data_IF_347028398255
#
_entry.id   IF_347028398255
#
_cell.length_a   1.000
_cell.length_b   1.000
_cell.length_c   1.000
_cell.angle_alpha   90.00
_cell.angle_beta   90.00
_cell.angle_gamma   90.00
#
_symmetry.space_group_name_H-M   'P 1'
#
loop_
_entity.id
_entity.type
_entity.pdbx_description
1 polymer ?
#
# COMPACT_ATOMS: atom_id res chain seq x y z
N UNK A 1 -5.59 20.44 9.81
CA UNK A 1 -7.01 20.09 9.33
C UNK A 1 -7.84 19.95 10.32
N UNK A 2 -9.25 19.96 10.43
CA UNK A 2 -9.89 19.80 11.69
C UNK A 2 -10.24 18.75 11.96
N UNK A 3 -10.56 18.37 13.29
CA UNK A 3 -10.94 17.41 13.97
C UNK A 3 -11.79 16.33 13.09
N UNK A 4 -12.98 17.15 12.81
CA UNK A 4 -13.84 16.33 12.05
C UNK A 4 -13.39 15.80 10.75
N UNK A 5 -12.04 15.68 10.24
CA UNK A 5 -11.67 15.65 9.15
C UNK A 5 -10.59 14.15 9.59
N UNK A 6 -10.01 14.39 10.63
CA UNK A 6 -9.34 12.90 11.13
C UNK A 6 -10.37 12.26 11.08
N UNK A 7 -11.50 12.35 12.03
CA UNK A 7 -12.34 11.47 12.33
C UNK A 7 -13.13 10.79 11.16
N UNK A 8 -12.92 11.39 10.15
CA UNK A 8 -13.56 10.98 8.44
C UNK A 8 -12.55 10.51 7.95
N UNK A 9 -11.24 10.39 8.31
CA UNK A 9 -10.22 9.68 7.74
C UNK A 9 -9.93 8.61 8.26
N UNK A 10 -9.85 8.48 9.69
CA UNK A 10 -9.76 7.22 10.22
C UNK A 10 -11.42 6.31 9.96
N UNK A 11 -12.54 6.53 9.94
CA UNK A 11 -13.69 6.15 9.17
C UNK A 11 -13.42 5.21 8.39
N UNK A 12 -12.59 6.01 7.29
CA UNK A 12 -12.87 5.48 5.51
C UNK A 12 -11.26 4.35 5.89
N UNK A 13 -10.51 4.49 6.45
CA UNK A 13 -9.19 3.38 6.37
C UNK A 13 -10.10 2.54 6.90
N UNK A 14 -10.90 2.43 8.01
CA UNK A 14 -11.38 1.32 8.77
C UNK A 14 -12.18 0.80 7.88
N UNK A 15 -13.24 1.19 7.01
CA UNK A 15 -14.48 0.82 5.85
C UNK A 15 -13.35 0.05 4.71
N UNK A 16 -12.37 0.59 4.73
CA UNK A 16 -11.60 0.19 2.85
C UNK A 16 -11.18 -1.15 3.32
N UNK A 17 -10.53 -0.90 5.33
CA UNK A 17 -9.53 -2.60 5.80
C UNK A 17 -10.89 -3.17 5.56
N UNK A 18 -11.79 -3.19 6.41
CA UNK A 18 -12.95 -4.44 6.27
C UNK A 18 -13.57 -4.71 4.92
N UNK A 19 -13.91 -3.95 3.69
CA UNK A 19 -13.96 -4.40 2.83
C UNK A 19 -12.48 -4.92 1.60
N UNK A 20 -11.64 -5.14 2.10
CA UNK A 20 -10.59 -5.82 1.49
C UNK A 20 -10.40 -7.37 2.30
N UNK A 21 -10.55 -7.18 3.58
CA UNK A 21 -10.32 -8.30 4.77
C UNK A 21 -11.76 -9.03 4.04
N UNK A 22 -13.12 -8.60 4.09
CA UNK A 22 -14.17 -9.36 3.91
C UNK A 22 -14.47 -9.92 3.03
N UNK A 23 -14.54 -8.69 2.10
CA UNK A 23 -15.37 -9.10 0.74
C UNK A 23 -13.95 -9.29 -0.22
N UNK A 24 -12.85 -8.86 -0.37
CA UNK A 24 -11.89 -9.34 -1.50
C UNK A 24 -11.15 -10.41 -1.72
N UNK A 25 -10.84 -11.02 0.07
CA UNK A 25 -10.23 -12.25 -0.03
C UNK A 25 -10.40 -12.99 -0.25
N UNK A 26 -11.88 -13.55 -0.44
CA UNK A 26 -12.52 -14.53 -1.02
C UNK A 26 -12.58 -14.35 -2.07
N UNK A 27 -11.88 -13.33 -2.86
CA UNK A 27 -12.31 -13.44 -4.37
C UNK A 27 -10.67 -13.43 -5.64
N UNK A 28 -10.30 -14.55 -6.33
CA UNK A 28 -9.18 -15.25 -6.54
C UNK A 28 -8.51 -13.85 -7.13
N UNK A 29 -9.01 -12.62 -7.80
CA UNK A 29 -7.87 -11.56 -8.03
C UNK A 29 -8.04 -10.82 -7.35
N UNK A 30 -9.27 -10.35 -6.65
CA UNK A 30 -9.30 -9.44 -5.81
C UNK A 30 -8.55 -9.47 -4.47
N UNK A 31 -8.28 -10.64 -4.33
CA UNK A 31 -7.43 -10.50 -2.28
C UNK A 31 -6.47 -10.69 -2.91
N UNK A 32 -5.94 -9.79 -3.99
CA UNK A 32 -4.32 -9.66 -4.05
C UNK A 32 -4.03 -7.75 -4.14
N UNK A 33 -6.31 -7.33 -3.74
CA UNK A 33 -5.78 -5.66 -3.92
C UNK A 33 -5.77 -5.20 -2.88
N UNK A 34 -4.79 -4.47 -2.28
CA UNK A 34 -4.37 -3.79 -0.80
C UNK A 34 -5.06 -2.62 -0.89
N UNK A 35 -6.14 -1.80 -0.80
CA UNK A 35 -6.65 -0.91 -0.71
C UNK A 35 -6.07 0.33 -0.02
N UNK A 36 -5.40 -0.44 0.94
CA UNK A 36 -4.83 0.79 2.15
C UNK A 36 -3.54 1.18 1.28
N UNK A 37 -2.65 0.33 0.59
CA UNK A 37 -1.75 0.43 -0.04
C UNK A 37 -1.82 1.84 -1.63
N UNK A 38 -2.96 1.37 -2.13
CA UNK A 38 -3.39 2.05 -3.21
C UNK A 38 -3.33 4.08 -2.66
N UNK A 39 -4.63 3.70 -1.87
CA UNK A 39 -4.74 4.79 -1.61
C UNK A 39 -3.92 5.78 -0.65
N UNK A 40 -2.82 5.33 -0.36
CA UNK A 40 -1.27 5.69 0.45
C UNK A 40 -0.43 6.73 -1.23
N UNK A 41 -0.43 5.46 -1.81
CA UNK A 41 0.58 5.77 -3.19
C UNK A 41 -0.24 7.19 -3.51
N UNK A 42 -1.27 7.09 -4.20
CA UNK A 42 -2.24 8.20 -4.80
C UNK A 42 -1.94 9.16 -3.68
N UNK A 43 -2.25 9.55 -2.60
CA UNK A 43 -2.12 10.31 -1.96
C UNK A 43 -1.07 10.75 -1.76
N UNK A 44 0.12 10.04 -1.76
CA UNK A 44 1.37 10.51 -1.52
C UNK A 44 2.02 11.44 -2.51
N UNK A 45 1.79 11.46 -4.09
CA UNK A 45 1.80 12.10 -4.82
C UNK A 45 1.29 13.62 -4.77
N UNK A 46 -0.13 13.66 -3.98
CA UNK A 46 -0.92 15.00 -3.63
C UNK A 46 -1.15 15.67 -2.34
N UNK A 47 -0.59 14.92 -1.58
CA UNK A 47 -0.36 15.23 0.05
C UNK A 47 0.23 14.49 1.25
N UNK A 48 1.61 14.79 1.37
CA UNK A 48 2.56 13.87 1.82
C UNK A 48 2.12 13.99 3.25
N UNK A 49 1.38 14.89 4.00
CA UNK A 49 1.43 14.81 4.92
C UNK A 49 -0.15 13.82 5.66
N UNK A 50 -0.62 13.96 4.53
CA UNK A 50 -2.11 13.25 4.94
C UNK A 50 -1.85 11.53 4.45
N UNK A 51 -1.05 11.23 3.60
CA UNK A 51 -0.24 10.25 3.38
C UNK A 51 0.76 9.32 4.21
N UNK A 52 1.48 10.30 4.78
CA UNK A 52 2.25 9.61 6.15
C UNK A 52 0.75 9.18 7.64
N UNK A 53 -0.04 10.11 7.42
CA UNK A 53 -1.03 10.07 8.98
C UNK A 53 -1.78 8.57 8.34
N UNK A 54 -2.27 8.39 6.86
CA UNK A 54 -2.79 6.98 6.63
C UNK A 54 -2.33 5.84 6.67
N UNK A 55 -0.54 6.27 6.25
CA UNK A 55 0.06 4.94 6.66
C UNK A 55 0.27 4.75 7.65
N UNK A 56 0.11 5.62 8.60
CA UNK A 56 0.47 5.35 10.48
C UNK A 56 -1.08 4.45 10.63
N UNK A 57 -2.38 5.20 10.67
CA UNK A 57 -3.40 4.83 11.02
C UNK A 57 -3.65 3.46 9.95
N UNK A 58 -3.51 2.99 9.28
CA UNK A 58 -3.36 2.37 8.05
C UNK A 58 -2.86 1.26 8.21
N UNK A 59 -1.63 1.21 8.91
CA UNK A 59 -0.37 0.33 9.33
C UNK A 59 -1.09 -0.45 10.35
N UNK A 60 -1.63 0.35 11.48
CA UNK A 60 -1.91 -0.08 12.51
C UNK A 60 -2.75 -1.00 12.67
N UNK A 61 -4.10 -0.39 11.84
CA UNK A 61 -4.91 -1.49 11.64
C UNK A 61 -4.35 -2.83 11.06
N UNK A 62 -3.54 -2.68 9.66
CA UNK A 62 -3.12 -3.78 9.15
C UNK A 62 -2.16 -4.82 10.40
N UNK A 63 -2.05 -4.09 11.33
CA UNK A 63 -0.87 -4.94 11.90
C UNK A 63 -1.73 -5.45 12.86
N UNK A 64 -3.24 -4.84 13.24
CA UNK A 64 -4.37 -5.75 14.60
C UNK A 64 -4.36 -6.93 13.46
N UNK A 65 -4.29 -6.66 12.13
CA UNK A 65 -4.60 -8.41 11.10
C UNK A 65 -4.13 -9.30 10.80
N UNK A 66 -2.91 -9.31 11.35
CA UNK A 66 -1.64 -9.88 10.40
C UNK A 66 -0.98 -10.69 11.43
N UNK A 67 -0.57 -11.77 10.56
CA UNK A 67 0.36 -12.48 11.27
C UNK A 67 1.98 -12.16 12.01
N UNK A 68 2.24 -11.05 11.18
CA UNK A 68 4.02 -9.92 11.37
C UNK A 68 3.93 -9.38 12.89
N UNK A 69 4.79 -9.12 13.29
CA UNK A 69 5.12 -8.47 14.86
C UNK A 69 4.45 -7.00 14.53
N UNK A 70 3.71 -6.47 15.88
CA UNK A 70 3.21 -5.47 15.41
C UNK A 70 4.63 -3.97 14.71
N UNK A 71 3.88 -3.70 14.15
CA UNK A 71 5.28 -2.36 13.60
C UNK A 71 5.18 -2.62 12.09
N UNK A 72 5.36 -3.95 11.52
CA UNK A 72 6.38 -3.98 10.43
C UNK A 72 4.93 -3.47 9.38
N UNK A 73 3.45 -3.85 9.38
CA UNK A 73 2.85 -2.84 8.66
C UNK A 73 2.96 -1.08 8.43
N UNK A 74 3.18 -0.63 9.51
CA UNK A 74 3.68 0.63 9.88
C UNK A 74 4.56 0.86 9.01
N UNK A 75 5.71 0.27 9.15
CA UNK A 75 7.10 1.22 8.62
C UNK A 75 7.17 0.34 7.25
N UNK A 76 6.36 -0.53 6.78
CA UNK A 76 6.40 -0.33 5.45
C UNK A 76 5.47 0.20 4.83
N UNK A 77 4.05 1.30 5.32
CA UNK A 77 3.82 2.15 4.89
C UNK A 77 4.13 3.39 4.92
N UNK A 78 5.27 3.99 5.74
CA UNK A 78 5.72 4.89 6.00
C UNK A 78 6.99 4.84 4.92
N UNK A 79 7.63 3.92 5.16
CA UNK A 79 8.74 3.99 3.89
C UNK A 79 8.23 3.60 2.46
N UNK A 80 7.00 3.04 2.10
CA UNK A 80 6.58 3.08 0.81
C UNK A 80 6.10 5.01 0.90
N UNK A 81 5.35 5.34 1.42
CA UNK A 81 5.09 6.98 1.43
C UNK A 81 6.37 7.80 1.39
N UNK A 82 7.71 7.34 1.73
CA UNK A 82 8.68 8.35 2.31
C UNK A 82 9.10 7.97 0.03
N UNK A 83 9.82 6.57 0.14
CA UNK A 83 10.38 6.71 -1.47
C UNK A 83 9.08 7.05 -2.58
N UNK A 84 7.81 6.65 -2.78
CA UNK A 84 6.94 7.74 -3.52
C UNK A 84 7.45 9.46 -3.48
N UNK A 85 7.45 9.51 -2.21
CA UNK A 85 7.59 11.07 -1.82
C UNK A 85 8.62 11.67 -3.01
N UNK A 86 10.12 10.93 -2.19
CA UNK A 86 10.98 10.68 -3.18
C UNK A 86 11.17 10.98 -4.31
N UNK A 87 10.99 9.97 -5.10
CA UNK A 87 10.67 10.07 -6.32
C UNK A 87 9.25 11.56 -7.27
N UNK A 88 8.93 11.37 -6.48
CA UNK A 88 8.09 12.84 -6.92
C UNK A 88 8.98 13.84 -6.81
N UNK A 89 9.26 13.85 -6.23
CA UNK A 89 10.06 14.96 -5.96
C UNK A 89 11.14 15.72 -6.43
N UNK A 90 11.84 14.31 -7.14
CA UNK A 90 13.38 14.44 -7.71
C UNK A 90 13.22 13.68 -9.22
N UNK A 91 12.38 12.96 -9.56
CA UNK A 91 12.41 12.34 -10.79
C UNK A 91 10.74 13.06 -11.50
N UNK A 92 9.72 13.19 -11.34
CA UNK A 92 8.66 13.58 -11.90
C UNK A 92 8.36 14.84 -11.47
N UNK A 93 8.25 16.22 -12.68
CA UNK A 93 8.37 17.27 -12.82
C UNK A 93 6.79 16.93 -13.17
N UNK A 94 6.08 16.20 -13.59
CA UNK A 94 4.49 16.54 -13.86
C UNK A 94 3.98 15.00 -13.42
N UNK A 95 2.53 15.80 -12.95
CA UNK A 95 1.85 14.29 -12.25
C UNK A 95 1.16 14.01 -13.99
N UNK A 96 1.63 13.41 -14.22
CA UNK A 96 1.19 12.52 -16.04
C UNK A 96 0.58 11.42 -15.43
N UNK A 97 -0.14 10.90 -16.37
CA UNK A 97 -0.87 9.74 -16.19
C UNK A 97 0.48 8.47 -16.22
N UNK A 98 1.84 8.43 -16.98
CA UNK A 98 2.81 7.57 -17.27
C UNK A 98 3.41 7.54 -15.40
N UNK A 99 3.41 8.72 -15.02
CA UNK A 99 4.25 9.20 -13.65
C UNK A 99 3.55 8.29 -12.92
N UNK A 100 1.84 8.39 -12.71
CA UNK A 100 1.41 7.39 -12.16
C UNK A 100 1.62 6.24 -11.93
N UNK A 101 1.24 5.42 -13.03
CA UNK A 101 2.02 4.51 -13.65
C UNK A 101 2.75 4.00 -12.78
N UNK A 102 4.25 4.29 -13.18
CA UNK A 102 5.67 4.36 -12.90
C UNK A 102 5.59 4.34 -10.64
N UNK A 103 5.38 5.16 -10.48
CA UNK A 103 5.10 5.30 -9.25
C UNK A 103 4.05 4.30 -8.65
N UNK A 104 3.19 3.99 -9.16
CA UNK A 104 2.47 2.45 -8.85
C UNK A 104 3.04 1.18 -8.81
N UNK A 105 3.89 0.77 -9.82
CA UNK A 105 4.74 -0.15 -9.74
C UNK A 105 5.33 -0.44 -8.62
N UNK A 106 6.03 0.88 -8.83
CA UNK A 106 7.41 0.86 -7.95
C UNK A 106 6.98 0.98 -6.19
N UNK A 107 6.09 1.80 -6.16
CA UNK A 107 5.67 1.77 -4.94
C UNK A 107 4.51 0.06 -4.20
N UNK A 108 4.31 -0.54 -5.45
CA UNK A 108 3.75 -2.01 -4.84
C UNK A 108 4.96 -2.96 -4.86
N UNK A 109 5.73 -2.70 -5.96
CA UNK A 109 7.19 -3.33 -5.71
C UNK A 109 7.78 -3.56 -4.23
N UNK A 110 8.31 -2.01 -3.90
CA UNK A 110 8.90 -1.68 -2.43
C UNK A 110 7.95 -2.44 -1.71
N UNK A 111 6.62 -2.18 -1.90
CA UNK A 111 5.91 -2.89 -0.52
C UNK A 111 6.46 -4.25 -0.15
N UNK A 112 6.15 -5.37 -1.48
CA UNK A 112 6.73 -6.63 -1.26
C UNK A 112 7.74 -7.05 -0.97
N UNK A 113 9.02 -6.11 -1.27
CA UNK A 113 10.35 -6.89 -1.47
C UNK A 113 10.10 -6.53 0.22
N UNK A 114 9.75 -5.11 0.67
CA UNK A 114 10.24 -4.96 2.48
C UNK A 114 9.05 -6.09 3.04
N UNK A 115 7.96 -6.38 2.64
CA UNK A 115 7.41 -7.49 3.28
C UNK A 115 8.43 -9.14 3.58
N UNK A 116 8.78 -8.60 2.23
CA UNK A 116 9.69 -10.42 2.11
C UNK A 116 10.86 -10.02 2.70
N UNK A 117 11.28 -9.32 3.14
CA UNK A 117 12.60 -9.03 3.42
C UNK A 117 12.63 -9.07 4.97
N UNK A 118 11.31 -8.58 5.84
CA UNK A 118 10.65 -8.33 6.77
C UNK A 118 10.54 -10.05 7.16
N UNK A 119 9.34 -10.57 6.28
CA UNK A 119 8.99 -12.48 6.66
C UNK A 119 10.49 -13.02 6.80
N UNK A 120 11.73 -13.06 6.11
CA UNK A 120 12.69 -13.93 6.20
C UNK A 120 13.49 -13.15 7.40
N UNK A 121 13.65 -11.89 7.83
CA UNK A 121 14.29 -11.43 8.87
C UNK A 121 13.55 -12.18 10.33
N UNK A 122 12.07 -12.05 10.48
CA UNK A 122 11.67 -12.85 11.55
C UNK A 122 11.46 -14.20 10.98
N UNK A 123 11.55 -14.80 10.78
CA UNK A 123 11.72 -16.42 10.14
C UNK A 123 13.06 -16.76 10.87
N UNK A 124 14.38 -15.83 10.61
CA UNK A 124 15.73 -16.55 10.66
C UNK A 124 15.73 -15.87 12.40
N UNK A 125 15.22 -14.87 12.95
CA UNK A 125 15.07 -14.81 14.74
C UNK A 125 14.29 -15.72 15.34
N UNK A 126 13.40 -16.14 14.25
CA UNK A 126 12.74 -17.92 14.85
C UNK A 126 11.12 -16.99 15.80
N UNK A 127 10.64 -15.75 15.56
CA UNK A 127 9.71 -14.90 15.75
C UNK A 127 8.79 -15.27 15.24
N UNK A 128 8.59 -15.84 13.80
CA UNK A 128 7.57 -16.53 13.09
C UNK A 128 8.20 -17.83 12.34
N UNK A 129 6.97 -18.65 12.47
CA UNK A 129 7.59 -19.98 11.85
C UNK A 129 7.54 -20.52 10.09
N UNK A 130 6.66 -19.07 9.77
CA UNK A 130 6.81 -19.27 8.47
C UNK A 130 7.51 -18.44 7.25
N UNK A 131 8.09 -18.95 6.26
CA UNK A 131 8.71 -18.28 5.31
C UNK A 131 8.07 -18.19 4.12
N UNK A 132 7.91 -17.11 3.30
CA UNK A 132 7.51 -17.18 1.50
C UNK A 132 8.79 -18.36 0.56
N UNK A 133 7.90 -19.13 0.40
CA UNK A 133 8.55 -19.85 -0.81
C UNK A 133 8.62 -19.31 -2.23
N UNK A 134 9.50 -18.51 -2.59
CA UNK A 134 9.90 -18.39 -3.56
C UNK A 134 9.74 -19.08 -4.74
N UNK A 135 8.34 -19.12 -4.84
CA UNK A 135 8.31 -20.64 -6.49
C UNK A 135 7.14 -19.60 -7.34
N UNK A 136 7.32 -20.31 -8.44
CA UNK A 136 6.65 -19.64 -9.75
C UNK A 136 5.36 -19.13 -9.40
N UNK A 137 4.35 -19.77 -7.57
CA UNK A 137 3.11 -19.20 -7.76
C UNK A 137 3.16 -17.85 -7.20
N UNK A 138 4.40 -17.31 -5.93
CA UNK A 138 4.99 -16.20 -5.58
C UNK A 138 4.90 -15.30 -6.54
N UNK A 139 5.78 -15.55 -7.70
CA UNK A 139 6.01 -14.52 -8.96
C UNK A 139 5.09 -14.01 -9.71
N UNK A 140 3.90 -15.38 -9.66
CA UNK A 140 2.49 -14.72 -10.56
C UNK A 140 1.68 -14.48 -9.67
N UNK A 141 1.71 -14.76 -8.21
CA UNK A 141 1.03 -13.30 -7.13
C UNK A 141 1.41 -12.24 -7.19
N UNK A 142 2.83 -11.84 -7.20
CA UNK A 142 3.15 -10.64 -6.80
C UNK A 142 3.12 -9.81 -8.56
N UNK A 143 3.11 -10.33 -9.60
CA UNK A 143 2.86 -10.12 -10.89
C UNK A 143 1.37 -9.77 -10.69
N UNK A 144 0.43 -10.15 -9.96
CA UNK A 144 -0.94 -9.97 -10.10
C UNK A 144 -1.33 -8.71 -9.32
N UNK A 145 -0.11 -8.58 -8.07
CA UNK A 145 -0.78 -7.72 -7.56
C UNK A 145 -0.15 -6.32 -7.74
N UNK A 146 1.32 -6.33 -8.95
CA UNK A 146 1.69 -5.16 -9.90
C UNK A 146 0.35 -4.73 -10.20
N UNK A 147 -0.76 -5.90 -11.17
CA UNK A 147 -1.34 -5.17 -12.03
C UNK A 147 -2.33 -4.53 -11.66
N UNK A 148 -2.99 -5.26 -10.43
CA UNK A 148 -4.21 -4.79 -9.91
C UNK A 148 -4.11 -3.34 -8.96
N UNK A 149 -3.34 -3.45 -8.16
CA UNK A 149 -3.11 -2.27 -7.16
C UNK A 149 -2.95 -1.53 -8.09
N UNK A 150 -2.19 -1.30 -9.63
CA UNK A 150 -1.29 -0.06 -10.42
C UNK A 150 -3.25 0.39 -11.05
N UNK A 151 -4.15 -0.50 -11.30
CA UNK A 151 -5.44 -0.45 -12.02
C UNK A 151 -6.39 0.63 -11.09
N UNK A 152 -5.99 -0.01 -9.36
CA UNK A 152 -6.62 1.04 -8.32
C UNK A 152 -6.43 1.84 -8.63
N UNK A 153 -5.09 2.25 -8.72
CA UNK A 153 -4.37 3.66 -8.39
C UNK A 153 -4.99 4.32 -9.29
N UNK A 154 -4.88 4.20 -10.50
CA UNK A 154 -5.25 4.76 -11.61
C UNK A 154 -6.65 5.25 -11.72
N UNK A 155 -7.59 4.50 -11.69
CA UNK A 155 -8.97 4.33 -11.29
C UNK A 155 -9.18 5.70 -10.42
N UNK A 156 -8.51 5.95 -9.09
CA UNK A 156 -8.53 6.58 -7.78
C UNK A 156 -7.87 7.97 -8.99
N UNK A 157 -6.80 7.81 -9.97
CA UNK A 157 -6.90 9.00 -11.10
C UNK A 157 -7.10 9.78 -11.59
N UNK A 158 -8.19 8.62 -12.32
CA UNK A 158 -8.86 9.02 -13.30
C UNK A 158 -10.54 10.05 -12.31
N UNK A 159 -11.19 9.38 -11.35
CA UNK A 159 -11.97 10.08 -10.45
C UNK A 159 -11.72 11.25 -10.01
N UNK A 160 -10.54 11.37 -9.52
CA UNK A 160 -10.18 12.45 -8.33
C UNK A 160 -9.71 13.56 -9.82
N UNK A 161 -10.40 13.53 -11.16
CA UNK A 161 -10.30 14.36 -12.03
C UNK A 161 -9.22 15.54 -12.02
N UNK A 162 -7.96 15.46 -12.26
CA UNK A 162 -6.93 16.23 -12.49
C UNK A 162 -7.62 17.45 -13.05
N UNK A 163 -7.52 18.56 -12.75
CA UNK A 163 -7.79 20.09 -13.36
C UNK A 163 -6.15 20.04 -14.28
N UNK A 164 -6.08 19.75 -15.21
CA UNK A 164 -5.07 19.87 -15.75
C UNK A 164 -5.33 21.47 -16.65
#
# INVERSE_FOLDING_TARGET
MKIINIAASVLLIFFLIILQTSFFSNWEYLSRLNLILGAIIFLSVKNYRLALLWALIGGLFLDLFSFFPFGVFILDLIFSVFIINFLVKNFFSHYSFTSIIILSLIGVSFYNIFLLIASQFFYFTRIINFSPILDKIYFLNFGWQLVINSLFILFLFFLAKPKL
#
